data_IF_391985063856
#
_entry.id   IF_391985063856
#
_cell.length_a   1.000
_cell.length_b   1.000
_cell.length_c   1.000
_cell.angle_alpha   90.00
_cell.angle_beta   90.00
_cell.angle_gamma   90.00
#
_symmetry.space_group_name_H-M   'P 1'
#
loop_
_entity.id
_entity.type
_entity.pdbx_description
1 polymer ?
#
# COMPACT_ATOMS: atom_id res chain seq x y z
N UNK A 1 41.89 -63.70 18.24
CA UNK A 1 40.92 -63.52 19.72
C UNK A 1 40.32 -61.86 19.31
N UNK A 2 39.04 -61.94 20.15
CA UNK A 2 38.47 -60.97 20.36
C UNK A 2 38.62 -59.51 20.46
N UNK A 3 38.20 -58.69 19.99
CA UNK A 3 36.86 -58.26 19.89
C UNK A 3 36.43 -56.53 20.14
N UNK A 4 36.21 -55.66 19.89
CA UNK A 4 34.64 -55.55 19.66
C UNK A 4 34.30 -53.89 19.20
N UNK A 5 33.75 -53.99 17.72
CA UNK A 5 32.81 -52.91 17.02
C UNK A 5 31.74 -52.43 18.35
N UNK A 6 31.16 -50.70 18.57
CA UNK A 6 30.28 -50.34 18.51
C UNK A 6 29.90 -48.74 17.67
N UNK A 7 29.22 -49.60 16.70
CA UNK A 7 28.41 -47.92 16.11
C UNK A 7 26.95 -47.62 16.51
N UNK A 8 26.63 -46.41 16.83
CA UNK A 8 25.12 -46.10 17.16
C UNK A 8 24.68 -45.50 15.77
N UNK A 9 23.49 -45.81 14.92
CA UNK A 9 22.69 -45.30 14.07
C UNK A 9 21.80 -44.84 15.08
N UNK A 10 21.25 -43.55 15.01
CA UNK A 10 19.66 -43.28 15.35
C UNK A 10 18.74 -43.33 14.42
N UNK A 11 17.99 -44.01 14.12
CA UNK A 11 16.51 -44.72 13.75
C UNK A 11 15.13 -43.15 14.06
N UNK A 12 15.19 -43.58 12.79
CA UNK A 12 13.53 -42.72 12.59
C UNK A 12 12.36 -43.68 12.93
N UNK A 13 11.72 -42.52 13.38
CA UNK A 13 10.06 -43.19 13.85
C UNK A 13 9.03 -41.98 13.42
N UNK A 14 8.71 -42.35 11.89
CA UNK A 14 7.25 -41.61 11.50
C UNK A 14 6.08 -42.43 12.25
N UNK A 15 4.91 -41.50 12.53
CA UNK A 15 3.58 -41.90 13.00
C UNK A 15 2.73 -41.41 12.16
N UNK A 16 2.20 -42.53 12.04
CA UNK A 16 0.99 -42.69 10.87
C UNK A 16 -0.17 -42.55 11.98
N UNK A 17 -1.40 -41.78 11.91
CA UNK A 17 -2.41 -41.78 12.90
C UNK A 17 -3.77 -41.68 11.69
N UNK A 18 -3.91 -42.44 10.78
CA UNK A 18 -5.47 -42.70 10.23
C UNK A 18 -6.80 -42.61 11.57
N UNK A 19 -7.75 -41.75 11.48
CA UNK A 19 -8.66 -41.66 12.77
C UNK A 19 -10.27 -40.83 12.00
N UNK A 20 -10.56 -41.47 11.10
CA UNK A 20 -12.06 -41.31 10.31
C UNK A 20 -12.76 -40.30 10.27
N UNK A 21 -13.22 -40.17 9.15
CA UNK A 21 -14.47 -39.15 8.70
C UNK A 21 -15.90 -39.19 9.89
N UNK A 22 -15.93 -37.89 10.60
CA UNK A 22 -17.61 -37.54 10.94
C UNK A 22 -17.75 -36.46 10.48
N UNK A 23 -19.05 -36.18 9.56
CA UNK A 23 -19.80 -35.22 9.31
C UNK A 23 -20.34 -34.49 10.89
N UNK A 24 -19.95 -33.62 10.65
CA UNK A 24 -21.16 -32.42 11.49
C UNK A 24 -21.03 -30.71 11.21
N UNK A 25 -21.85 -30.46 10.74
CA UNK A 25 -22.01 -28.92 10.42
C UNK A 25 -22.06 -28.33 11.93
N UNK A 26 -20.99 -27.14 11.61
CA UNK A 26 -20.38 -26.46 12.80
C UNK A 26 -20.09 -25.02 12.04
N UNK A 27 -21.13 -24.11 12.51
CA UNK A 27 -21.10 -22.73 12.09
C UNK A 27 -20.49 -22.24 13.39
N UNK A 28 -18.36 -22.27 13.22
CA UNK A 28 -17.57 -21.54 13.46
C UNK A 28 -16.86 -20.47 13.69
N UNK A 29 -17.14 -19.50 14.29
CA UNK A 29 -16.97 -18.03 14.79
C UNK A 29 -15.40 -18.57 14.76
N UNK A 30 -14.18 -18.60 13.72
CA UNK A 30 -12.76 -18.86 14.26
C UNK A 30 -12.34 -17.31 14.46
N UNK A 31 -12.33 -16.73 15.86
CA UNK A 31 -11.81 -15.99 15.60
C UNK A 31 -10.33 -15.97 15.56
N UNK A 32 -9.67 -15.47 14.91
CA UNK A 32 -8.23 -15.82 14.32
C UNK A 32 -7.21 -15.09 14.83
N UNK A 33 -6.35 -15.91 15.62
CA UNK A 33 -5.38 -15.48 16.57
C UNK A 33 -4.50 -15.46 15.71
N UNK A 34 -4.40 -13.56 15.71
CA UNK A 34 -3.30 -13.36 14.82
C UNK A 34 -2.20 -13.84 15.43
N UNK A 35 -1.13 -13.97 14.31
CA UNK A 35 0.24 -14.61 14.34
C UNK A 35 1.29 -13.29 14.98
N UNK A 36 0.80 -12.79 16.05
CA UNK A 36 1.73 -11.79 16.69
C UNK A 36 2.86 -12.55 17.03
N UNK A 37 3.75 -12.22 16.12
CA UNK A 37 4.67 -13.31 16.95
C UNK A 37 5.95 -11.96 16.43
N UNK A 38 6.34 -10.99 18.22
CA UNK A 38 7.66 -10.60 18.45
C UNK A 38 7.33 -8.88 17.75
N UNK A 39 7.12 -8.47 18.71
CA UNK A 39 7.10 -7.12 18.67
C UNK A 39 8.93 -6.65 18.95
N UNK A 40 9.39 -5.82 18.01
CA UNK A 40 11.27 -5.51 18.05
C UNK A 40 11.86 -5.55 16.49
N UNK A 41 11.16 -5.90 15.38
CA UNK A 41 11.44 -5.51 14.28
C UNK A 41 10.79 -5.53 13.28
N UNK A 42 9.62 -4.63 13.40
CA UNK A 42 8.55 -4.46 12.52
C UNK A 42 7.85 -5.43 11.38
N UNK A 43 6.98 -5.23 11.22
CA UNK A 43 6.16 -6.38 10.14
C UNK A 43 6.78 -6.59 9.13
N UNK A 44 6.76 -7.87 9.00
CA UNK A 44 7.43 -8.32 7.52
C UNK A 44 6.50 -7.70 6.04
N UNK A 45 5.06 -7.63 6.49
CA UNK A 45 4.13 -7.71 5.51
C UNK A 45 2.45 -7.26 6.29
N UNK A 46 2.20 -6.02 5.82
CA UNK A 46 1.06 -5.36 5.35
C UNK A 46 0.34 -5.57 4.16
N UNK A 47 -1.39 -5.64 3.81
CA UNK A 47 -2.38 -5.64 2.97
C UNK A 47 -3.49 -4.86 3.15
N UNK A 48 -3.70 -4.39 2.05
CA UNK A 48 -5.04 -3.47 2.21
C UNK A 48 -5.85 -3.70 0.98
N UNK A 49 -7.06 -4.16 1.18
CA UNK A 49 -8.46 -4.27 0.44
C UNK A 49 -9.12 -3.38 0.13
N UNK A 50 -9.19 -2.73 -0.97
CA UNK A 50 -9.49 -1.02 -1.50
C UNK A 50 -10.90 -1.56 -1.27
N UNK A 51 -11.77 -2.64 -2.32
CA UNK A 51 -13.47 -2.36 -1.32
C UNK A 51 -14.35 -3.44 -0.61
N UNK A 52 -13.59 -3.92 0.38
CA UNK A 52 -14.12 -4.41 1.56
C UNK A 52 -14.66 -3.93 2.57
N UNK A 53 -15.63 -4.60 3.13
CA UNK A 53 -15.45 -3.97 4.62
C UNK A 53 -15.04 -5.01 5.72
N UNK A 54 -15.00 -5.58 5.00
CA UNK A 54 -14.21 -7.16 6.40
C UNK A 54 -12.85 -7.09 5.76
N UNK A 55 -12.09 -7.60 7.33
CA UNK A 55 -10.95 -8.61 6.58
C UNK A 55 -10.90 -9.33 5.70
N UNK A 56 -9.65 -9.98 4.85
CA UNK A 56 -9.97 -10.82 3.64
C UNK A 56 -8.83 -12.09 4.28
N UNK A 57 -8.71 -13.15 4.61
CA UNK A 57 -7.73 -13.98 4.20
C UNK A 57 -7.52 -14.71 2.66
N UNK A 58 -6.46 -14.55 2.03
CA UNK A 58 -6.25 -15.44 0.96
C UNK A 58 -5.67 -16.62 0.87
N UNK A 59 -5.54 -16.73 -0.05
CA UNK A 59 -4.89 -18.41 -0.31
C UNK A 59 -3.69 -18.99 0.46
N UNK A 60 -3.04 -17.81 0.57
CA UNK A 60 -1.83 -18.12 1.04
C UNK A 60 -2.03 -17.87 2.90
N UNK A 61 -3.00 -17.35 3.25
CA UNK A 61 -2.77 -17.07 4.61
C UNK A 61 -2.78 -15.53 5.21
N UNK A 62 -2.52 -15.04 3.99
CA UNK A 62 -2.31 -13.71 4.70
C UNK A 62 -3.70 -12.65 4.82
N UNK A 63 -3.49 -12.51 5.81
CA UNK A 63 -4.63 -10.93 6.28
C UNK A 63 -4.43 -9.60 5.18
N UNK A 64 -5.68 -9.55 4.61
CA UNK A 64 -5.75 -8.30 4.20
C UNK A 64 -6.91 -7.88 4.78
N UNK A 65 -6.40 -6.55 5.45
CA UNK A 65 -7.35 -5.36 5.89
C UNK A 65 -7.82 -4.96 5.23
N UNK A 66 -9.05 -4.46 5.56
CA UNK A 66 -10.69 -3.79 5.18
C UNK A 66 -10.30 -2.02 4.80
N UNK A 67 -11.03 -1.35 4.17
CA UNK A 67 -10.78 -0.10 4.24
C UNK A 67 -11.18 0.80 5.29
N UNK A 68 -12.11 0.57 5.77
CA UNK A 68 -13.04 1.21 6.60
C UNK A 68 -12.67 1.28 8.62
N UNK A 69 -11.63 0.64 8.69
CA UNK A 69 -10.73 0.90 9.84
C UNK A 69 -10.26 2.17 9.95
N UNK A 70 -10.61 3.15 11.01
CA UNK A 70 -9.58 4.49 11.46
C UNK A 70 -8.24 3.75 11.56
N UNK A 71 -7.58 4.95 11.15
CA UNK A 71 -5.67 4.57 11.61
C UNK A 71 -5.92 5.18 13.30
N UNK A 72 -5.05 4.01 13.94
CA UNK A 72 -4.68 4.67 15.00
C UNK A 72 -3.37 4.26 15.53
N UNK A 73 -2.32 4.98 16.26
CA UNK A 73 -1.14 4.15 16.51
C UNK A 73 -1.00 3.02 17.04
N UNK A 74 -2.46 2.55 17.74
CA UNK A 74 -2.32 1.29 18.30
C UNK A 74 -2.79 -0.19 17.60
N UNK A 75 -3.41 0.12 16.20
CA UNK A 75 -3.62 -0.96 15.10
C UNK A 75 -2.83 -1.38 14.41
N UNK A 76 -2.85 -2.11 13.17
CA UNK A 76 -2.22 -2.45 12.14
C UNK A 76 -1.97 -1.29 11.60
N UNK A 77 -2.87 -0.38 11.32
CA UNK A 77 -2.43 1.08 9.90
C UNK A 77 -4.28 1.67 10.32
N UNK A 78 -4.57 2.30 9.14
CA UNK A 78 -5.62 2.72 8.84
C UNK A 78 -6.28 4.01 7.98
N UNK A 79 -7.92 4.28 7.65
CA UNK A 79 -7.54 5.83 6.71
C UNK A 79 -7.47 7.15 7.38
N UNK A 80 -6.66 8.24 6.69
CA UNK A 80 -7.01 9.01 7.58
C UNK A 80 -7.72 9.96 7.35
N UNK A 81 -8.36 11.34 7.48
CA UNK A 81 -9.35 12.32 7.33
C UNK A 81 -10.87 12.02 6.46
N UNK A 82 -11.09 11.34 5.75
CA UNK A 82 -12.46 10.76 5.39
C UNK A 82 -12.92 9.04 5.42
N UNK A 83 -13.49 8.25 5.58
CA UNK A 83 -13.96 7.23 5.87
C UNK A 83 -14.01 6.49 4.27
N UNK A 84 -13.54 6.12 3.61
CA UNK A 84 -13.28 5.06 2.16
C UNK A 84 -14.85 4.74 2.02
N UNK A 85 -14.58 4.40 0.62
CA UNK A 85 -16.41 3.56 0.39
C UNK A 85 -15.87 2.66 -0.86
N UNK A 86 -16.40 1.68 -0.55
CA UNK A 86 -16.28 0.11 -1.59
C UNK A 86 -17.03 0.47 -2.84
N UNK A 87 -16.09 0.37 -3.71
CA UNK A 87 -16.81 0.07 -4.92
C UNK A 87 -16.54 -1.53 -5.59
N UNK A 88 -17.55 -2.47 -6.38
CA UNK A 88 -17.42 -3.35 -7.27
C UNK A 88 -17.41 -2.83 -9.03
N UNK A 89 -16.66 -4.11 -9.33
CA UNK A 89 -16.51 -3.44 -10.62
C UNK A 89 -17.43 -4.10 -11.06
N UNK A 90 -18.10 -5.31 -10.93
CA UNK A 90 -19.64 -5.89 -11.70
C UNK A 90 -19.36 -6.02 -13.13
N UNK A 91 -18.79 -6.43 -13.47
CA UNK A 91 -18.25 -5.89 -14.88
C UNK A 91 -19.73 -6.60 -16.31
N UNK A 92 -20.12 -6.73 -15.94
CA UNK A 92 -21.45 -7.50 -16.76
C UNK A 92 -21.52 -8.79 -18.00
N UNK A 93 -19.52 -8.49 -18.43
CA UNK A 93 -18.94 -9.35 -19.59
C UNK A 93 -18.25 -10.00 -18.95
N UNK A 94 -18.56 -11.43 -18.66
CA UNK A 94 -17.20 -12.31 -18.45
C UNK A 94 -15.39 -12.33 -19.26
N UNK A 95 -15.91 -11.31 -20.53
CA UNK A 95 -13.95 -11.03 -20.99
C UNK A 95 -13.78 -9.65 -20.40
N UNK A 96 -14.69 -9.28 -19.61
CA UNK A 96 -13.66 -7.25 -19.08
C UNK A 96 -13.46 -8.51 -17.49
N UNK A 97 -12.18 -8.47 -17.57
CA UNK A 97 -12.06 -9.12 -16.15
C UNK A 97 -10.07 -8.97 -16.00
N UNK A 98 -9.83 -8.21 -14.88
CA UNK A 98 -8.44 -8.00 -14.75
C UNK A 98 -7.82 -9.25 -13.76
N UNK A 99 -6.49 -9.52 -14.21
CA UNK A 99 -6.23 -10.71 -13.23
C UNK A 99 -5.66 -10.18 -12.10
N UNK A 100 -5.54 -10.88 -10.98
CA UNK A 100 -5.23 -10.65 -9.75
C UNK A 100 -3.39 -10.93 -9.62
N UNK A 101 -2.89 -9.84 -8.85
CA UNK A 101 -1.44 -9.99 -8.89
C UNK A 101 -0.84 -10.22 -7.78
N UNK A 102 0.00 -10.97 -7.98
CA UNK A 102 0.61 -12.06 -8.90
C UNK A 102 -0.77 -12.82 -9.14
N UNK A 103 -0.14 -13.58 -10.26
CA UNK A 103 -1.18 -14.46 -10.58
C UNK A 103 -0.98 -15.42 -9.98
N UNK A 104 -0.41 -15.66 -9.25
CA UNK A 104 -0.83 -16.59 -7.77
C UNK A 104 -2.33 -16.35 -7.26
N UNK A 105 -2.94 -15.13 -6.59
CA UNK A 105 -4.15 -14.95 -6.64
C UNK A 105 -5.32 -14.91 -7.23
N UNK A 106 -4.82 -15.35 -8.47
CA UNK A 106 -6.32 -15.47 -9.56
C UNK A 106 -7.11 -16.27 -8.81
N UNK A 107 -7.10 -17.56 -7.63
CA UNK A 107 -7.78 -17.89 -6.83
C UNK A 107 -8.66 -17.00 -5.69
N UNK A 108 -8.36 -15.98 -5.50
CA UNK A 108 -8.48 -14.83 -4.34
C UNK A 108 -9.72 -13.68 -5.56
N UNK A 109 -9.88 -14.27 -6.97
CA UNK A 109 -9.84 -13.14 -7.73
C UNK A 109 -11.18 -12.06 -7.38
N UNK A 110 -12.27 -12.41 -6.89
CA UNK A 110 -13.40 -11.59 -5.94
C UNK A 110 -13.23 -10.92 -5.43
N UNK A 111 -11.93 -11.27 -4.12
CA UNK A 111 -11.93 -10.78 -2.61
C UNK A 111 -10.82 -9.57 -2.87
N UNK A 112 -9.95 -9.70 -4.21
CA UNK A 112 -8.97 -8.33 -4.67
C UNK A 112 -8.99 -7.21 -5.84
N UNK A 113 -8.24 -7.84 -6.70
CA UNK A 113 -8.43 -6.18 -7.41
C UNK A 113 -10.06 -6.07 -8.32
N UNK A 114 -10.83 -7.26 -8.27
CA UNK A 114 -12.52 -7.21 -8.67
C UNK A 114 -12.91 -5.98 -7.92
N UNK A 115 -12.46 -5.29 -6.53
CA UNK A 115 -12.98 -4.35 -6.05
C UNK A 115 -12.07 -2.87 -5.55
N UNK A 116 -12.15 -1.91 -5.28
CA UNK A 116 -11.67 -0.53 -4.99
C UNK A 116 -12.16 0.39 -4.26
N UNK A 117 -11.17 0.83 -3.17
CA UNK A 117 -11.64 1.80 -3.09
C UNK A 117 -11.69 3.38 -3.70
N UNK A 118 -12.89 4.12 -3.12
CA UNK A 118 -13.49 5.37 -3.87
C UNK A 118 -13.63 6.02 -2.51
N UNK A 119 -13.82 7.45 -2.69
CA UNK A 119 -13.91 8.24 -1.78
C UNK A 119 -15.25 8.98 -1.92
N UNK A 120 -15.61 9.50 -1.40
CA UNK A 120 -16.35 11.27 -1.88
C UNK A 120 -15.81 12.58 -2.11
N UNK A 121 -14.91 12.16 -1.18
CA UNK A 121 -13.63 13.83 -1.69
C UNK A 121 -13.13 13.10 -3.16
N UNK A 122 -11.71 14.07 -2.84
CA UNK A 122 -10.77 13.69 -4.14
C UNK A 122 -9.76 12.92 -3.94
N UNK A 123 -9.35 12.66 -2.07
CA UNK A 123 -8.13 12.00 -1.90
C UNK A 123 -8.39 11.17 -0.90
N UNK A 124 -7.66 9.76 -1.00
CA UNK A 124 -7.60 8.55 -0.01
C UNK A 124 -6.61 8.61 0.68
N UNK A 125 -6.36 8.82 1.94
CA UNK A 125 -4.66 8.58 2.67
C UNK A 125 -5.15 7.18 3.72
N UNK A 126 -4.02 6.74 3.41
CA UNK A 126 -3.62 5.42 4.80
C UNK A 126 -2.51 5.47 5.22
N UNK A 127 -2.57 5.10 6.74
CA UNK A 127 -1.22 4.98 7.38
C UNK A 127 -1.11 3.66 7.53
N UNK A 128 0.11 3.03 7.68
CA UNK A 128 0.18 1.62 7.81
C UNK A 128 1.43 1.72 9.30
N UNK A 129 0.87 1.20 9.95
CA UNK A 129 1.80 1.13 11.58
C UNK A 129 2.63 -0.33 11.07
N UNK A 130 3.84 -0.32 11.04
CA UNK A 130 5.40 -1.07 10.72
C UNK A 130 6.22 -1.38 11.53
N UNK A 131 6.59 -0.96 11.89
CA UNK A 131 6.77 -1.15 13.42
C UNK A 131 6.69 0.15 14.71
N UNK A 132 7.60 -0.36 15.96
CA UNK A 132 7.42 0.89 16.85
C UNK A 132 8.51 2.42 16.50
N UNK A 133 7.75 3.43 16.99
CA UNK A 133 8.41 5.06 16.28
C UNK A 133 9.18 5.13 16.60
N UNK A 134 10.18 4.52 17.86
CA UNK A 134 11.52 4.19 18.39
C UNK A 134 12.42 3.63 17.82
N UNK A 135 12.05 2.58 16.90
CA UNK A 135 12.70 1.78 16.14
C UNK A 135 13.19 1.96 15.17
N UNK A 136 15.20 2.11 14.53
CA UNK A 136 15.43 2.53 12.96
C UNK A 136 15.01 2.25 12.34
N UNK A 137 14.51 3.03 11.13
CA UNK A 137 14.38 3.09 9.77
C UNK A 137 13.83 2.10 9.19
N UNK A 138 13.40 1.21 8.39
CA UNK A 138 12.80 0.24 7.70
C UNK A 138 13.03 0.75 6.71
N UNK A 139 12.87 0.21 5.72
CA UNK A 139 12.64 0.01 3.80
C UNK A 139 11.47 -0.95 3.69
N UNK A 140 10.80 -0.48 2.90
CA UNK A 140 9.49 -1.19 2.13
C UNK A 140 9.70 -1.18 1.27
N UNK A 141 8.77 -2.01 0.18
CA UNK A 141 8.31 -1.29 -1.31
C UNK A 141 6.67 -1.80 -1.14
N UNK A 142 6.42 -0.16 -1.19
CA UNK A 142 5.16 -0.25 -1.60
C UNK A 142 4.23 -0.09 -2.96
N UNK A 143 3.45 -1.80 -2.90
CA UNK A 143 2.77 -1.89 -4.49
C UNK A 143 1.12 -1.45 -4.08
N UNK A 144 1.34 -0.82 -5.52
CA UNK A 144 -0.04 -0.07 -5.67
C UNK A 144 -0.69 -0.98 -7.21
N UNK A 145 -1.31 -1.30 -6.91
CA UNK A 145 -2.13 -1.84 -8.22
C UNK A 145 -3.95 -1.65 -8.23
N UNK A 146 -4.35 -1.27 -9.54
CA UNK A 146 -5.29 -0.92 -10.10
C UNK A 146 -6.19 -0.87 -11.19
N UNK A 147 -7.24 -1.87 -11.06
CA UNK A 147 -8.15 -2.28 -12.08
C UNK A 147 -9.25 -1.32 -12.05
N UNK A 148 -9.47 -0.50 -13.32
CA UNK A 148 -10.19 0.47 -13.44
C UNK A 148 -11.51 -0.12 -14.74
N UNK A 149 -12.65 0.54 -13.86
CA UNK A 149 -14.27 -0.15 -14.88
C UNK A 149 -14.44 0.99 -16.18
N UNK A 150 -15.49 -0.06 -16.56
CA UNK A 150 -15.81 0.58 -17.79
C UNK A 150 -16.55 2.01 -17.89
N UNK A 151 -16.05 3.09 -18.71
CA UNK A 151 -17.32 4.45 -18.32
C UNK A 151 -16.90 5.13 -17.14
N UNK A 152 -15.89 4.61 -16.42
CA UNK A 152 -15.87 5.36 -15.16
C UNK A 152 -14.25 5.90 -15.02
N UNK A 153 -13.55 5.59 -16.34
CA UNK A 153 -12.11 6.28 -16.70
C UNK A 153 -11.91 7.52 -16.57
N UNK A 154 -10.61 7.46 -16.21
CA UNK A 154 -9.51 8.37 -16.38
C UNK A 154 -9.49 10.06 -15.84
N UNK A 155 -9.71 10.03 -14.04
CA UNK A 155 -8.98 10.93 -13.79
C UNK A 155 -7.37 10.53 -13.96
N UNK A 156 -7.03 12.33 -13.96
CA UNK A 156 -5.56 12.31 -12.64
C UNK A 156 -5.75 11.75 -11.84
N UNK A 157 -4.51 11.27 -11.40
CA UNK A 157 -4.41 10.53 -9.64
C UNK A 157 -2.68 11.13 -9.37
N UNK A 158 -2.48 11.56 -8.78
CA UNK A 158 -1.41 11.52 -7.89
C UNK A 158 -0.98 10.24 -6.52
N UNK A 159 0.17 9.95 -7.07
CA UNK A 159 0.71 8.65 -5.92
C UNK A 159 1.38 9.26 -5.33
N UNK A 160 1.21 9.76 -3.71
CA UNK A 160 2.01 10.02 -2.79
C UNK A 160 2.79 9.41 -1.67
N UNK A 161 3.62 9.21 -1.20
CA UNK A 161 4.02 8.60 -0.44
C UNK A 161 5.04 9.30 0.58
N UNK A 162 4.67 8.95 1.79
CA UNK A 162 5.47 10.02 3.81
C UNK A 162 5.51 11.34 2.79
N UNK A 163 4.28 12.09 2.10
CA UNK A 163 3.84 13.48 1.50
C UNK A 163 5.04 13.62 0.42
N UNK A 164 5.57 12.63 -0.14
CA UNK A 164 6.45 12.55 -1.68
C UNK A 164 5.51 12.93 -2.80
N UNK A 165 5.18 13.09 -4.28
CA UNK A 165 5.08 12.39 -5.11
C UNK A 165 6.09 11.60 -5.39
N UNK A 166 5.44 10.54 -5.71
CA UNK A 166 5.98 9.34 -6.30
C UNK A 166 5.64 8.94 -7.60
N UNK A 167 4.55 8.97 -7.98
CA UNK A 167 4.11 8.91 -9.56
C UNK A 167 2.93 10.17 -9.78
N UNK A 168 3.06 11.03 -10.53
CA UNK A 168 2.41 12.35 -11.09
C UNK A 168 2.04 11.95 -12.12
N UNK A 169 0.82 12.47 -12.23
CA UNK A 169 -0.76 12.54 -13.66
C UNK A 169 -0.55 10.86 -14.02
N UNK A 170 -0.83 10.14 -12.90
CA UNK A 170 -1.28 8.98 -12.70
C UNK A 170 -2.63 8.62 -13.65
N UNK A 171 -2.73 8.13 -14.81
CA UNK A 171 -4.19 8.25 -15.33
C UNK A 171 -3.81 6.34 -15.77
N UNK A 172 -4.51 5.45 -15.87
CA UNK A 172 -4.91 4.33 -15.46
C UNK A 172 -5.11 3.87 -17.22
N UNK A 173 -3.95 3.39 -17.86
CA UNK A 173 -3.45 3.16 -19.64
C UNK A 173 -4.91 1.96 -19.97
N UNK A 174 -5.23 0.81 -19.33
CA UNK A 174 -5.62 0.28 -20.38
C UNK A 174 -7.34 0.01 -19.32
N UNK A 175 -8.22 0.04 -19.66
CA UNK A 175 -9.46 0.02 -18.89
C UNK A 175 -10.00 -1.45 -18.89
N UNK A 176 -10.38 -2.30 -18.03
CA UNK A 176 -11.38 -3.25 -18.04
C UNK A 176 -10.48 -4.74 -17.92
N UNK A 177 -9.47 -4.65 -18.71
CA UNK A 177 -8.67 -6.04 -19.10
C UNK A 177 -7.57 -5.92 -18.11
N UNK A 178 -7.11 -4.88 -18.22
CA UNK A 178 -5.98 -4.78 -17.33
C UNK A 178 -5.60 -3.97 -15.84
N UNK A 179 -4.78 -4.79 -15.14
CA UNK A 179 -4.16 -4.20 -13.88
C UNK A 179 -3.15 -3.53 -14.11
N UNK A 180 -2.92 -2.41 -13.99
CA UNK A 180 -1.78 -1.38 -13.53
C UNK A 180 -1.18 -1.73 -12.55
N UNK A 181 0.09 -1.95 -12.32
CA UNK A 181 1.13 -2.29 -10.94
C UNK A 181 2.33 -1.53 -10.99
N UNK A 182 1.92 -0.78 -9.47
CA UNK A 182 3.32 -0.04 -9.49
C UNK A 182 3.55 -0.79 -8.04
N UNK A 183 5.26 -1.03 -8.75
CA UNK A 183 6.08 -1.03 -6.95
C UNK A 183 6.67 -0.31 -6.69
N UNK A 184 7.04 0.85 -5.83
CA UNK A 184 7.27 2.33 -5.38
C UNK A 184 8.70 1.19 -4.33
N UNK A 185 9.88 1.13 -4.65
CA UNK A 185 10.93 0.59 -4.20
C UNK A 185 11.98 1.63 -3.30
N UNK A 186 12.70 1.04 -2.01
CA UNK A 186 13.50 1.62 -0.95
C UNK A 186 12.50 2.77 -0.34
N UNK A 187 11.53 2.46 0.17
CA UNK A 187 10.41 3.30 0.68
C UNK A 187 10.60 3.28 2.13
N UNK A 188 11.73 4.24 2.79
CA UNK A 188 11.96 4.46 4.13
C UNK A 188 10.41 4.45 5.86
N UNK A 189 10.43 4.04 6.04
CA UNK A 189 9.09 3.78 7.43
C UNK A 189 9.84 5.55 7.73
N UNK A 190 8.53 6.29 8.48
CA UNK A 190 8.88 7.72 9.01
C UNK A 190 8.39 7.56 10.46
N UNK A 191 8.99 7.18 11.50
CA UNK A 191 8.64 6.88 12.84
C UNK A 191 7.89 6.10 12.78
N UNK A 192 8.14 4.49 12.27
CA UNK A 192 7.49 3.41 12.35
C UNK A 192 6.42 3.31 11.15
N UNK A 193 6.15 4.15 10.96
CA UNK A 193 4.67 4.49 9.37
C UNK A 193 5.10 4.81 8.29
N UNK A 194 4.28 4.27 7.31
CA UNK A 194 4.43 4.85 6.10
C UNK A 194 2.87 5.30 5.96
N UNK A 195 2.90 6.64 4.98
CA UNK A 195 1.82 6.93 4.90
C UNK A 195 1.83 7.11 3.07
N UNK A 196 0.39 6.48 2.39
CA UNK A 196 0.61 6.50 0.96
C UNK A 196 -0.89 7.66 0.75
N UNK A 197 -0.90 8.12 0.16
CA UNK A 197 -1.95 9.20 -0.41
C UNK A 197 -2.25 9.08 -2.02
N UNK A 198 -3.86 8.63 -1.95
CA UNK A 198 -3.37 9.09 -3.68
C UNK A 198 -4.62 10.04 -4.11
N UNK A 199 -4.04 10.99 -4.52
CA UNK A 199 -4.65 12.50 -4.75
C UNK A 199 -5.34 12.44 -6.14
N UNK A 200 -6.45 12.62 -6.15
CA UNK A 200 -7.33 12.86 -7.66
C UNK A 200 -7.44 14.19 -7.59
N UNK A 201 -7.68 14.87 -9.11
CA UNK A 201 -7.79 15.93 -9.56
C UNK A 201 -9.14 16.46 -9.21
N UNK A 202 -9.74 17.83 -8.64
CA UNK A 202 -11.21 17.74 -8.56
C UNK A 202 -11.78 18.41 -10.02
N UNK A 203 -10.43 19.11 -10.84
CA UNK A 203 -10.85 19.58 -12.38
C UNK A 203 -11.29 18.98 -13.22
N UNK A 204 -10.53 17.80 -12.92
CA UNK A 204 -11.12 16.74 -14.13
C UNK A 204 -12.13 15.62 -13.89
N UNK A 205 -12.56 15.52 -14.79
CA UNK A 205 -13.79 14.41 -14.59
C UNK A 205 -13.44 13.30 -14.47
N UNK A 206 -13.94 12.88 -12.82
CA UNK A 206 -13.16 10.97 -12.70
C UNK A 206 -11.91 11.26 -11.57
N UNK A 207 -11.32 12.80 -11.05
CA UNK A 207 -10.08 13.00 -10.97
C UNK A 207 -10.44 12.44 -9.33
N UNK A 208 -10.74 11.49 -8.99
CA UNK A 208 -11.24 10.70 -7.55
C UNK A 208 -10.25 9.85 -7.57
N UNK A 209 -9.32 9.69 -6.36
CA UNK A 209 -8.69 8.84 -5.85
C UNK A 209 -9.10 7.76 -5.59
N UNK A 210 -8.52 6.04 -6.12
CA UNK A 210 -8.80 4.89 -6.24
C UNK A 210 -7.60 3.78 -5.85
N UNK A 211 -7.88 2.73 -5.86
CA UNK A 211 -6.80 1.95 -5.98
C UNK A 211 -7.68 0.80 -5.55
N UNK A 212 -7.27 -0.67 -5.89
CA UNK A 212 -7.84 -2.10 -5.52
C UNK A 212 -6.90 -2.57 -4.93
N UNK A 213 -5.89 -2.56 -4.46
CA UNK A 213 -5.01 -3.11 -3.43
C UNK A 213 -3.66 -1.88 -3.16
N UNK A 214 -3.48 -2.09 -1.92
CA UNK A 214 -1.93 -1.62 -1.07
C UNK A 214 -1.31 -2.81 -0.81
N UNK A 215 0.39 -2.92 -0.74
CA UNK A 215 0.72 -3.87 -0.29
C UNK A 215 1.83 -2.89 0.40
N UNK A 216 2.26 -3.64 1.59
CA UNK A 216 3.86 -2.93 2.22
C UNK A 216 4.29 -3.88 2.47
N UNK A 217 5.64 -4.49 1.73
CA UNK A 217 6.45 -5.39 1.73
C UNK A 217 7.65 -5.22 2.53
N UNK A 218 8.16 -5.59 3.82
CA UNK A 218 9.50 -5.17 3.85
C UNK A 218 10.51 -5.50 3.43
N UNK A 219 11.15 -4.84 2.74
CA UNK A 219 12.42 -4.62 1.59
C UNK A 219 13.58 -3.58 1.49
N UNK A 220 14.66 -4.15 1.45
CA UNK A 220 15.58 -3.38 0.54
C UNK A 220 15.68 -3.36 -0.98
N UNK A 221 15.10 -3.76 -1.53
CA UNK A 221 15.02 -3.75 -2.69
C UNK A 221 15.31 -2.45 -3.50
N UNK A 222 16.10 -1.85 -4.60
CA UNK A 222 16.11 -0.85 -5.09
C UNK A 222 16.85 0.26 -4.20
N UNK A 223 17.32 -0.22 -3.08
CA UNK A 223 17.88 1.01 -2.70
C UNK A 223 19.67 0.45 -2.70
N UNK A 224 20.34 -0.37 -2.68
CA UNK A 224 21.27 -0.55 -3.28
C UNK A 224 21.76 -0.06 -4.48
N UNK A 225 20.31 0.12 -5.40
CA UNK A 225 20.95 0.59 -6.48
C UNK A 225 20.48 2.07 -7.53
N UNK A 226 21.24 2.65 -6.38
CA UNK A 226 21.08 4.39 -6.53
C UNK A 226 20.73 5.11 -5.73
N UNK A 227 20.30 4.61 -4.53
CA UNK A 227 19.53 5.11 -3.30
C UNK A 227 21.05 5.35 -2.48
N UNK A 228 21.62 4.25 -2.34
CA UNK A 228 23.01 4.42 -1.16
C UNK A 228 23.90 5.59 -1.46
N UNK A 229 23.84 6.22 -0.28
CA UNK A 229 24.53 7.45 -0.41
C UNK A 229 24.11 8.66 -0.99
N UNK A 230 22.72 8.89 -1.76
CA UNK A 230 21.91 9.82 -2.11
C UNK A 230 21.45 10.79 -0.66
N UNK A 231 21.36 11.83 -0.59
CA UNK A 231 21.04 12.87 0.23
C UNK A 231 20.06 13.29 -0.47
N UNK A 232 18.97 13.27 0.22
CA UNK A 232 17.81 14.20 -0.66
C UNK A 232 16.46 14.67 0.54
N UNK A 233 17.83 15.47 1.06
CA UNK A 233 17.14 16.96 2.03
C UNK A 233 16.17 16.16 2.69
N UNK A 234 14.91 16.51 2.70
CA UNK A 234 13.59 16.33 3.41
C UNK A 234 12.42 15.29 2.74
N UNK A 235 13.65 14.79 1.33
CA UNK A 235 12.66 13.88 0.85
C UNK A 235 13.08 12.61 1.50
N UNK A 236 13.21 11.67 0.22
CA UNK A 236 13.56 9.98 0.40
C UNK A 236 13.72 9.81 -0.77
N UNK A 237 15.25 8.62 -1.65
CA UNK A 237 15.27 7.99 -2.50
C UNK A 237 14.69 6.77 -2.63
N UNK A 238 13.87 6.80 -4.03
CA UNK A 238 13.26 5.72 -4.46
C UNK A 238 13.52 5.47 -5.59
N UNK A 239 13.11 4.27 -6.50
CA UNK A 239 12.99 3.63 -7.88
C UNK A 239 11.92 2.96 -8.05
N UNK A 240 11.03 2.89 -8.94
CA UNK A 240 9.65 2.54 -9.08
C UNK A 240 10.06 1.08 -10.29
N UNK A 241 9.50 0.30 -10.04
CA UNK A 241 9.15 -0.64 -11.19
C UNK A 241 7.62 -0.52 -11.32
N UNK A 242 7.31 -0.96 -12.50
CA UNK A 242 5.69 -0.77 -13.14
C UNK A 242 5.66 -1.83 -14.44
N UNK A 243 4.31 -2.40 -14.10
CA UNK A 243 3.80 -3.29 -15.37
C UNK A 243 2.78 -1.89 -15.61
N UNK A 244 2.39 -1.44 -17.02
CA UNK A 244 1.52 -0.60 -16.82
C UNK A 244 1.69 -0.48 -18.60
N UNK A 245 2.01 -1.45 -19.05
CA UNK A 245 2.38 -1.63 -20.82
C UNK A 245 1.60 -1.28 -21.72
N UNK A 246 1.22 -0.12 -22.92
CA UNK A 246 -0.27 0.26 -23.65
C UNK A 246 0.25 0.05 -24.41
N UNK A 247 0.75 -0.80 -25.48
CA UNK A 247 1.12 -0.63 -26.74
C UNK A 247 -0.09 -0.98 -27.85
N UNK A 248 -1.29 -1.80 -27.01
CA UNK A 248 -2.26 -2.32 -27.37
C UNK A 248 -3.77 -1.39 -27.00
N UNK A 249 -4.02 -1.14 -26.44
CA UNK A 249 -4.95 -0.38 -25.25
C UNK A 249 -5.89 0.33 -26.09
N UNK A 250 -6.62 0.42 -27.06
CA UNK A 250 -7.98 0.79 -27.53
C UNK A 250 -8.71 0.89 -26.47
N UNK A 251 -8.95 2.04 -26.57
CA UNK A 251 -10.50 2.01 -26.09
C UNK A 251 -11.91 0.87 -26.09
N UNK A 252 -12.15 0.18 -25.64
CA UNK A 252 -13.10 -0.62 -25.86
C UNK A 252 -12.23 -2.16 -26.95
N UNK A 253 -11.20 -2.62 -26.46
CA UNK A 253 -10.68 -3.57 -27.06
C UNK A 253 -11.30 -4.60 -26.26
N UNK A 254 -11.50 -5.79 -26.76
CA UNK A 254 -11.84 -6.76 -25.63
C UNK A 254 -10.89 -7.72 -25.62
N UNK A 255 -10.86 -8.17 -24.24
CA UNK A 255 -9.50 -9.68 -24.32
C UNK A 255 -8.29 -9.59 -24.33
N UNK A 256 -8.16 -8.29 -24.10
CA UNK A 256 -6.32 -8.41 -23.87
C UNK A 256 -5.83 -8.08 -22.13
N UNK A 257 -6.30 -9.36 -21.75
CA UNK A 257 -5.73 -9.30 -19.98
C UNK A 257 -4.56 -9.41 -19.74
N UNK A 258 -3.83 -8.95 -18.90
CA UNK A 258 -2.64 -8.79 -18.34
C UNK A 258 -2.09 -10.40 -18.63
N UNK A 259 -1.17 -10.63 -19.40
CA UNK A 259 -0.45 -11.79 -19.51
C UNK A 259 1.15 -11.84 -18.63
N UNK A 260 0.98 -11.47 -17.36
CA UNK A 260 2.05 -11.24 -16.74
C UNK A 260 3.38 -12.11 -16.26
N UNK A 261 3.40 -13.49 -16.86
CA UNK A 261 4.33 -14.09 -17.59
C UNK A 261 4.86 -14.01 -18.86
N UNK A 262 4.56 -12.84 -19.47
CA UNK A 262 5.19 -12.61 -20.58
C UNK A 262 5.18 -11.06 -20.86
N UNK A 263 4.98 -10.05 -19.53
CA UNK A 263 4.81 -8.56 -19.54
C UNK A 263 6.34 -8.60 -19.04
N UNK A 264 6.79 -7.78 -20.12
CA UNK A 264 8.14 -6.97 -18.96
C UNK A 264 8.47 -5.78 -18.18
N UNK A 265 8.65 -5.70 -17.35
CA UNK A 265 8.56 -4.62 -16.41
C UNK A 265 9.87 -3.75 -16.67
N UNK A 266 9.07 -2.49 -16.66
CA UNK A 266 9.70 -1.32 -16.89
C UNK A 266 10.52 -0.48 -15.64
N UNK A 267 10.97 0.52 -15.62
CA UNK A 267 12.20 0.41 -14.36
C UNK A 267 12.44 1.82 -14.32
N UNK A 268 12.06 2.77 -13.39
CA UNK A 268 12.31 4.04 -13.37
C UNK A 268 13.41 4.20 -12.08
N UNK A 269 14.07 4.97 -13.14
CA UNK A 269 15.71 4.69 -12.24
C UNK A 269 15.55 5.34 -10.79
N UNK A 270 16.81 5.06 -9.76
CA UNK A 270 16.48 5.80 -8.37
C UNK A 270 16.35 7.25 -8.78
N UNK A 271 16.16 7.84 -7.74
CA UNK A 271 15.65 9.39 -7.83
C UNK A 271 15.16 10.17 -6.54
N UNK A 272 15.29 11.59 -6.03
CA UNK A 272 15.38 12.04 -4.87
C UNK A 272 13.74 12.33 -5.52
N UNK A 273 12.73 11.99 -4.18
CA UNK A 273 11.81 12.14 -4.38
C UNK A 273 11.22 13.53 -3.52
N UNK A 274 10.93 14.36 -4.01
CA UNK A 274 10.77 16.13 -3.18
C UNK A 274 8.97 16.10 -2.76
N UNK A 275 8.81 17.25 -2.11
CA UNK A 275 7.90 18.06 -1.92
C UNK A 275 7.11 18.46 -2.85
N UNK A 276 6.24 18.60 -2.90
CA UNK A 276 5.45 19.94 -4.02
C UNK A 276 5.94 20.97 -3.80
N UNK A 277 6.53 21.37 -4.91
CA UNK A 277 7.23 22.90 -5.31
C UNK A 277 9.43 22.81 -5.12
N UNK A 278 9.41 21.54 -4.38
CA UNK A 278 10.46 21.34 -4.48
C UNK A 278 11.42 20.79 -5.61
N UNK A 279 12.28 21.52 -5.96
CA UNK A 279 13.13 21.29 -6.98
C UNK A 279 14.24 20.95 -6.67
N UNK A 280 15.19 20.47 -7.53
CA UNK A 280 16.99 19.37 -7.67
C UNK A 280 17.02 18.54 -7.30
N UNK A 281 18.30 17.71 -7.50
CA UNK A 281 18.69 16.18 -7.90
C UNK A 281 18.58 15.85 -6.31
N UNK A 282 18.81 16.57 -5.30
CA UNK A 282 19.04 16.44 -3.84
C UNK A 282 17.61 17.17 -2.98
N UNK A 283 16.78 17.41 -3.96
CA UNK A 283 15.19 18.37 -3.29
C UNK A 283 16.07 19.50 -1.81
N UNK A 284 17.15 20.38 -2.95
CA UNK A 284 17.64 21.13 -2.60
C UNK A 284 17.35 23.00 -2.56
N UNK A 285 16.32 23.04 -4.01
CA UNK A 285 15.71 24.06 -4.10
C UNK A 285 14.24 24.21 -4.02
N UNK A 286 13.93 25.35 -3.83
CA UNK A 286 12.46 25.48 -3.56
C UNK A 286 12.23 26.38 -2.18
N UNK A 287 11.05 27.18 -1.91
CA UNK A 287 10.73 27.80 -1.15
C UNK A 287 10.36 26.59 0.31
N UNK A 288 10.31 25.35 0.33
CA UNK A 288 10.16 24.32 1.24
C UNK A 288 11.07 23.60 1.23
N UNK A 289 12.29 24.15 0.60
CA UNK A 289 13.56 22.92 1.21
C UNK A 289 14.44 22.76 2.61
N UNK A 290 14.10 23.92 2.98
CA UNK A 290 14.47 24.48 4.58
C UNK A 290 13.11 24.28 5.76
N UNK A 291 12.30 24.59 4.71
CA UNK A 291 10.75 24.61 5.85
C UNK A 291 10.39 23.44 6.21
N UNK A 292 10.33 23.24 7.58
CA UNK A 292 9.88 21.64 8.54
C UNK A 292 8.60 21.97 9.01
N UNK A 293 7.67 21.62 8.46
CA UNK A 293 6.22 21.17 8.74
C UNK A 293 5.86 20.16 9.61
N UNK A 294 6.63 19.50 10.47
CA UNK A 294 6.45 18.32 11.18
C UNK A 294 5.98 17.20 10.55
N UNK A 295 6.38 17.41 9.11
CA UNK A 295 6.14 15.88 7.74
C UNK A 295 6.58 15.01 9.23
N UNK A 296 5.45 13.65 8.38
CA UNK A 296 4.51 13.84 7.92
C UNK A 296 2.99 13.99 8.17
N UNK A 297 3.26 14.57 9.74
CA UNK A 297 2.29 14.36 10.54
C UNK A 297 1.28 15.69 10.71
N UNK A 298 2.37 16.64 10.80
CA UNK A 298 1.67 17.54 11.03
C UNK A 298 0.94 18.86 10.14
N UNK A 299 1.22 18.58 8.96
CA UNK A 299 1.51 19.41 7.45
C UNK A 299 2.00 19.05 6.65
N UNK A 300 1.81 19.94 5.25
CA UNK A 300 2.72 19.86 4.49
C UNK A 300 3.20 21.59 4.54
N UNK A 301 4.77 21.67 3.44
CA UNK A 301 4.57 22.90 3.20
C UNK A 301 4.23 23.77 1.66
N UNK A 302 3.88 24.63 1.78
CA UNK A 302 3.38 25.15 0.55
C UNK A 302 3.96 26.83 0.28
N UNK A 303 4.69 27.17 -0.78
CA UNK A 303 4.81 27.95 -1.00
C UNK A 303 6.00 28.78 0.05
N UNK A 304 6.33 27.98 1.14
CA UNK A 304 7.62 28.16 2.28
C UNK A 304 6.73 28.68 3.26
N UNK A 305 5.14 27.78 3.67
CA UNK A 305 4.54 28.33 5.15
C UNK A 305 3.98 26.74 5.16
N UNK A 306 4.08 26.44 6.19
CA UNK A 306 2.91 25.11 6.69
C UNK A 306 1.22 25.05 6.29
N UNK A 307 1.37 24.28 5.73
CA UNK A 307 -0.82 24.15 5.87
C UNK A 307 -0.67 22.92 6.79
N UNK A 308 -0.89 23.37 8.23
CA UNK A 308 -1.72 22.13 8.82
C UNK A 308 -2.25 21.61 8.62
N UNK A 309 -2.67 19.67 8.75
CA UNK A 309 -3.21 19.25 8.31
C UNK A 309 -3.94 19.04 9.92
N UNK A 310 -4.71 17.74 9.57
CA UNK A 310 -5.29 16.75 10.69
C UNK A 310 -5.75 17.30 12.20
N UNK A 311 -5.73 19.06 12.05
CA UNK A 311 -5.83 19.66 13.24
C UNK A 311 -4.87 20.13 14.12
N UNK A 312 -3.38 19.87 13.75
CA UNK A 312 -2.39 19.85 14.28
C UNK A 312 -2.80 21.99 13.79
N UNK A 313 -1.60 22.66 14.08
CA UNK A 313 -1.57 24.07 14.26
C UNK A 313 -0.02 24.30 14.82
N UNK A 314 0.66 25.55 14.83
CA UNK A 314 1.65 25.54 15.20
C UNK A 314 2.17 26.54 13.74
N UNK A 315 3.23 27.48 13.94
CA UNK A 315 4.08 27.93 12.56
C UNK A 315 4.57 26.62 11.92
N UNK A 316 5.08 25.81 12.40
CA UNK A 316 5.77 24.55 11.64
C UNK A 316 4.69 23.46 12.19
N UNK A 317 3.38 23.65 12.87
CA UNK A 317 2.62 22.18 12.60
C UNK A 317 2.68 21.10 14.01
N UNK A 318 3.61 21.58 14.61
CA UNK A 318 3.98 21.13 15.97
C UNK A 318 3.15 20.76 17.26
N UNK A 319 1.93 21.41 17.56
CA UNK A 319 1.00 21.17 17.79
C UNK A 319 0.06 20.85 17.49
N UNK A 320 0.43 19.05 18.25
CA UNK A 320 -0.56 18.30 18.04
C UNK A 320 -2.27 18.11 18.41
N UNK A 321 -3.35 18.16 17.56
CA UNK A 321 -4.86 18.37 17.91
C UNK A 321 -4.97 16.92 19.14
N UNK A 322 -6.16 17.33 19.82
CA UNK A 322 -6.79 16.53 20.91
C UNK A 322 -7.19 15.27 20.38
N UNK A 323 -6.72 14.49 20.09
CA UNK A 323 -7.38 12.68 19.72
C UNK A 323 -8.03 12.35 20.89
N UNK A 324 -9.26 12.42 20.00
CA UNK A 324 -10.45 11.48 21.32
C UNK A 324 -9.69 9.62 22.05
N UNK A 325 -10.45 9.38 22.64
CA UNK A 325 -10.03 8.11 23.42
C UNK A 325 -10.22 6.81 22.15
N UNK A 326 -10.27 7.10 20.65
CA UNK A 326 -10.34 6.49 20.04
C UNK A 326 -9.24 6.80 18.68
N UNK A 327 -8.04 8.17 19.07
CA UNK A 327 -7.42 8.61 18.42
C UNK A 327 -7.97 9.32 17.05
N UNK A 328 -9.45 9.92 17.09
CA UNK A 328 -9.90 10.49 15.96
C UNK A 328 -10.11 11.89 16.40
N UNK A 329 -9.37 12.70 15.62
CA UNK A 329 -9.48 14.83 15.42
C UNK A 329 -10.57 14.74 15.80
N UNK A 330 -11.07 15.46 17.31
CA UNK A 330 -12.40 15.88 17.95
C UNK A 330 -12.56 16.77 16.62
N UNK A 331 -13.68 16.46 16.02
CA UNK A 331 -14.98 17.69 15.13
C UNK A 331 -14.88 18.96 16.54
N UNK A 332 -14.78 19.83 16.06
CA UNK A 332 -15.07 21.16 17.03
C UNK A 332 -15.90 21.55 16.17
N UNK A 333 -17.35 21.32 16.71
CA UNK A 333 -18.87 22.45 15.97
C UNK A 333 -18.17 23.79 16.72
N UNK A 334 -18.74 24.63 15.24
CA UNK A 334 -18.42 26.05 15.86
C UNK A 334 -20.30 25.93 16.48
#
# INVERSE_FOLDING_TARGET
MVGVALSFLALSLAVEARGKAGRDGGRGRGRAEALEAGVGRGVSWVGINGGFDEDYVDSRGRLWHHTHEAWTPQNWGGWMGSEPRDYSNSWGNPRMKCKNWPADYDQDYEALLHHYSIEQGTNQTFRVNLQDSQEPLSYYTVKYNFCEKQWHGGGKMDIVINGKVVKKDYITKCHHTRTDIYHFKCVPTLAGVIEVSIQGDPEVKGGQARFSTLEFEKSSDGCSDGCLGKSCGKGFCSSTTFYDYSSRCDFGSEGMVNEFDLEEAQEEASSCKCDADVQGEACELGACAAVSCNEPFGGFCLEGKCQCIDGHSGENCEVAPDIDRFGCYAQHEE
#
